data_IF_962021481893
#
_entry.id   IF_962021481893
#
_cell.length_a   1.000
_cell.length_b   1.000
_cell.length_c   1.000
_cell.angle_alpha   90.00
_cell.angle_beta   90.00
_cell.angle_gamma   90.00
#
_symmetry.space_group_name_H-M   'P 1'
#
loop_
_entity.id
_entity.type
_entity.pdbx_description
1 polymer ?
#
# COMPACT_ATOMS: atom_id res chain seq x y z
N UNK A 1 3.08 25.53 -10.45
CA UNK A 1 4.36 26.85 -10.25
C UNK A 1 4.10 27.56 -11.31
N UNK A 2 4.18 26.92 -12.64
CA UNK A 2 4.33 27.68 -14.07
C UNK A 2 3.08 29.15 -14.16
N UNK A 3 1.99 29.24 -14.41
CA UNK A 3 1.26 29.89 -13.65
C UNK A 3 0.97 31.07 -12.80
N UNK A 4 2.17 30.96 -11.95
CA UNK A 4 2.11 31.55 -10.47
C UNK A 4 3.34 32.65 -11.07
N UNK A 5 4.33 31.99 -11.86
CA UNK A 5 5.53 32.38 -12.58
C UNK A 5 5.62 33.56 -13.22
N UNK A 6 4.88 33.19 -14.52
CA UNK A 6 3.52 34.13 -15.64
C UNK A 6 3.12 35.19 -14.93
N UNK A 7 2.32 34.97 -14.02
CA UNK A 7 1.27 36.51 -13.32
C UNK A 7 2.87 37.02 -12.45
N UNK A 8 3.63 36.38 -12.04
CA UNK A 8 4.93 37.57 -10.91
C UNK A 8 5.49 38.01 -12.11
N UNK A 9 6.06 37.65 -12.70
CA UNK A 9 6.51 38.30 -14.30
C UNK A 9 5.78 39.41 -15.15
N UNK A 10 4.94 39.58 -14.99
CA UNK A 10 3.85 40.67 -15.98
C UNK A 10 3.75 41.24 -14.25
N UNK A 11 3.80 40.73 -13.70
CA UNK A 11 3.73 42.52 -12.25
C UNK A 11 5.05 42.79 -12.08
N UNK A 12 6.08 42.40 -12.48
CA UNK A 12 7.44 42.60 -12.28
C UNK A 12 7.45 43.63 -13.79
N UNK A 13 7.30 43.11 -14.87
CA UNK A 13 7.55 44.20 -16.02
C UNK A 13 6.01 45.54 -16.42
N UNK A 14 5.13 45.45 -15.35
CA UNK A 14 4.03 46.34 -14.89
C UNK A 14 3.92 46.73 -13.69
N UNK A 15 2.62 46.01 -13.06
CA UNK A 15 2.54 46.26 -11.69
C UNK A 15 1.41 45.28 -11.26
N UNK A 16 1.23 44.93 -9.99
CA UNK A 16 0.20 44.27 -9.11
C UNK A 16 -1.17 43.95 -10.24
N UNK A 17 -1.55 45.23 -9.96
CA UNK A 17 -2.98 45.84 -10.28
C UNK A 17 -3.44 45.57 -11.74
N UNK A 18 -2.25 45.82 -12.89
CA UNK A 18 -2.61 45.23 -13.97
C UNK A 18 -2.54 43.74 -14.26
N UNK A 19 -1.33 42.88 -13.53
CA UNK A 19 -1.16 41.50 -13.92
C UNK A 19 -2.67 41.18 -12.74
N UNK A 20 -3.30 41.50 -12.11
CA UNK A 20 -4.31 40.75 -11.58
C UNK A 20 -5.38 40.74 -12.25
N UNK A 21 -5.68 41.99 -13.18
CA UNK A 21 -6.65 42.26 -13.96
C UNK A 21 -6.25 41.11 -15.10
N UNK A 22 -5.04 41.25 -15.93
CA UNK A 22 -4.89 40.71 -16.86
C UNK A 22 -5.18 38.92 -16.79
N UNK A 23 -4.83 38.66 -15.79
CA UNK A 23 -4.88 37.05 -15.22
C UNK A 23 -5.60 36.87 -14.33
N UNK A 24 -6.92 37.39 -13.99
CA UNK A 24 -7.94 37.14 -13.10
C UNK A 24 -7.75 36.65 -12.40
N UNK A 25 -6.75 37.41 -11.51
CA UNK A 25 -6.45 37.07 -9.78
C UNK A 25 -6.37 38.26 -8.84
N UNK A 26 -6.45 38.18 -7.74
CA UNK A 26 -6.51 38.86 -6.85
C UNK A 26 -5.16 39.46 -6.39
N UNK A 27 -5.39 40.67 -6.58
CA UNK A 27 -3.86 41.52 -6.36
C UNK A 27 -3.23 40.92 -5.10
N UNK A 28 -4.11 40.46 -4.10
CA UNK A 28 -2.84 40.02 -2.39
C UNK A 28 -2.37 39.12 -3.38
N UNK A 29 -3.23 37.90 -4.31
CA UNK A 29 -1.81 36.63 -4.70
C UNK A 29 -1.30 37.11 -5.20
N UNK A 30 -1.13 38.24 -5.82
CA UNK A 30 0.23 38.52 -6.89
C UNK A 30 1.14 38.84 -6.09
N UNK A 31 0.58 39.37 -4.72
CA UNK A 31 1.93 40.15 -4.03
C UNK A 31 2.23 39.06 -3.26
N UNK A 32 1.50 38.18 -2.88
CA UNK A 32 1.79 37.13 -2.08
C UNK A 32 2.86 36.19 -2.61
N UNK A 33 2.42 35.86 -4.22
CA UNK A 33 3.44 35.31 -5.09
C UNK A 33 4.78 35.43 -5.28
N UNK A 34 4.76 37.07 -5.56
CA UNK A 34 6.11 37.58 -5.69
C UNK A 34 6.87 37.94 -4.51
N UNK A 35 6.55 37.95 -3.10
CA UNK A 35 6.72 37.11 -1.98
C UNK A 35 7.73 35.68 -1.86
N UNK A 36 6.70 35.12 -2.45
CA UNK A 36 7.29 33.87 -2.74
C UNK A 36 8.00 33.03 -4.37
N UNK A 37 8.55 33.96 -4.61
CA UNK A 37 9.02 34.01 -6.31
C UNK A 37 10.34 33.28 -6.47
N UNK A 38 10.99 33.08 -5.29
CA UNK A 38 12.06 32.30 -4.99
C UNK A 38 11.97 30.60 -4.95
N UNK A 39 10.85 30.62 -3.74
CA UNK A 39 10.12 29.28 -3.45
C UNK A 39 9.93 28.49 -4.70
N UNK A 40 8.68 29.39 -5.54
CA UNK A 40 7.77 29.06 -6.42
C UNK A 40 8.92 29.09 -8.34
N UNK A 41 10.84 29.48 -8.01
CA UNK A 41 11.40 29.26 -9.26
C UNK A 41 12.20 27.64 -8.87
N UNK A 42 12.09 28.05 -7.75
CA UNK A 42 12.41 26.09 -6.91
C UNK A 42 11.95 25.27 -7.21
N UNK A 43 10.00 25.54 -6.72
CA UNK A 43 9.49 24.30 -7.02
C UNK A 43 9.35 23.18 -8.76
N UNK A 44 9.36 22.12 -8.03
CA UNK A 44 8.87 21.14 -9.32
C UNK A 44 8.21 21.48 -9.99
N UNK A 45 8.12 21.66 -11.67
CA UNK A 45 7.04 22.48 -12.17
C UNK A 45 6.34 20.90 -13.14
N UNK A 46 6.26 19.88 -12.60
CA UNK A 46 5.65 18.45 -12.47
C UNK A 46 4.41 18.25 -11.47
N UNK A 47 5.21 19.11 -10.00
CA UNK A 47 4.43 19.22 -9.03
C UNK A 47 3.45 20.35 -9.12
N UNK A 48 1.94 19.49 -9.40
CA UNK A 48 0.77 19.82 -9.10
C UNK A 48 0.00 20.85 -7.41
N UNK A 49 0.56 19.76 -6.39
CA UNK A 49 0.81 20.21 -4.83
C UNK A 49 1.63 19.52 -3.99
N UNK A 50 1.37 19.96 -2.69
CA UNK A 50 2.87 20.10 -1.52
C UNK A 50 1.73 18.60 -1.10
N UNK A 51 2.81 17.56 -1.47
CA UNK A 51 2.29 16.00 -1.11
C UNK A 51 3.02 15.70 0.33
N UNK A 52 3.42 16.65 0.53
CA UNK A 52 4.42 16.19 2.53
C UNK A 52 5.88 16.27 2.09
N UNK A 53 6.82 15.65 2.87
CA UNK A 53 8.17 15.32 3.18
C UNK A 53 8.00 13.74 2.53
N UNK A 54 9.01 13.56 1.66
CA UNK A 54 9.25 12.46 1.28
C UNK A 54 9.94 11.57 2.56
N UNK A 55 10.70 12.26 3.27
CA UNK A 55 11.12 11.67 4.42
C UNK A 55 10.23 11.17 5.38
N UNK A 56 10.12 10.31 6.40
CA UNK A 56 9.96 10.69 7.63
C UNK A 56 10.49 11.42 8.68
N UNK A 57 10.30 12.00 10.04
CA UNK A 57 10.80 12.53 11.33
C UNK A 57 11.62 11.46 11.79
N UNK A 58 11.74 10.15 11.70
CA UNK A 58 12.30 9.14 12.59
C UNK A 58 12.76 8.20 11.16
N UNK A 59 13.78 8.59 10.07
CA UNK A 59 13.76 7.82 8.97
C UNK A 59 15.18 6.42 9.14
N UNK A 60 15.24 6.31 10.10
CA UNK A 60 16.26 5.06 10.62
C UNK A 60 15.21 3.89 10.88
N UNK A 61 14.01 4.58 11.39
CA UNK A 61 12.93 3.48 12.14
C UNK A 61 12.23 2.98 10.63
N UNK A 62 12.22 4.27 9.40
CA UNK A 62 11.46 3.72 8.63
C UNK A 62 12.30 2.90 7.39
N UNK A 63 13.12 2.84 7.63
CA UNK A 63 14.27 2.19 6.73
C UNK A 63 14.22 0.62 7.72
N UNK A 64 14.32 0.23 8.74
CA UNK A 64 14.77 -0.85 9.22
C UNK A 64 13.68 -1.60 9.17
N UNK A 65 12.68 -0.58 9.40
CA UNK A 65 11.08 -1.60 9.24
C UNK A 65 10.77 -2.02 7.45
N UNK A 66 10.84 -1.16 6.69
CA UNK A 66 11.04 -1.59 5.50
C UNK A 66 11.90 -2.91 4.51
N UNK A 67 12.83 -2.92 5.32
CA UNK A 67 13.91 -3.81 5.02
C UNK A 67 13.07 -5.33 5.77
N UNK A 68 12.96 -5.42 7.05
CA UNK A 68 11.80 -6.35 7.42
C UNK A 68 10.38 -6.72 7.06
N UNK A 69 9.91 -5.98 6.26
CA UNK A 69 8.60 -5.72 5.30
C UNK A 69 9.23 -6.57 4.05
N UNK A 70 10.45 -5.96 3.58
CA UNK A 70 10.67 -6.86 2.70
C UNK A 70 11.15 -7.78 2.69
N UNK A 71 12.01 -8.73 3.81
CA UNK A 71 12.54 -9.98 4.21
C UNK A 71 11.27 -10.74 4.55
N UNK A 72 10.39 -10.63 5.49
CA UNK A 72 9.25 -11.46 5.73
C UNK A 72 8.06 -11.15 4.41
N UNK A 73 8.08 -10.29 3.48
CA UNK A 73 7.20 -11.05 2.50
C UNK A 73 8.46 -11.44 0.88
N UNK A 74 9.54 -11.99 1.53
CA UNK A 74 10.13 -12.37 0.43
C UNK A 74 10.09 -13.96 1.23
N UNK A 75 9.48 -14.46 2.35
CA UNK A 75 9.84 -15.86 3.02
C UNK A 75 8.23 -16.20 3.14
N UNK A 76 7.33 -15.40 2.40
CA UNK A 76 5.76 -15.80 2.04
C UNK A 76 5.05 -15.39 3.17
N UNK A 77 5.35 -14.71 4.24
CA UNK A 77 4.81 -14.29 5.74
C UNK A 77 3.54 -13.45 5.36
N UNK A 78 2.69 -13.40 5.52
CA UNK A 78 2.02 -12.26 5.72
C UNK A 78 2.10 -11.46 7.05
N UNK A 79 1.84 -10.24 6.09
CA UNK A 79 2.41 -9.16 7.29
C UNK A 79 1.15 -7.81 7.87
N UNK A 80 0.83 -7.48 8.72
CA UNK A 80 0.03 -6.53 9.06
C UNK A 80 0.26 -5.52 9.96
N UNK A 81 -0.07 -4.59 10.16
CA UNK A 81 0.30 -3.03 10.07
C UNK A 81 0.04 -3.31 11.81
N UNK A 82 -0.13 -4.09 12.61
CA UNK A 82 0.15 -4.39 14.01
C UNK A 82 1.31 -4.80 14.16
N UNK A 83 1.96 -6.14 13.38
CA UNK A 83 3.05 -6.34 13.42
C UNK A 83 3.96 -5.27 12.55
N UNK A 84 4.00 -4.84 11.96
CA UNK A 84 4.99 -3.52 11.53
C UNK A 84 4.76 -2.42 12.60
N UNK A 85 3.71 -2.01 13.40
CA UNK A 85 3.61 -1.25 14.68
C UNK A 85 4.66 -1.78 15.56
N UNK A 86 4.29 -2.79 16.34
CA UNK A 86 5.43 -3.78 16.92
C UNK A 86 6.56 -3.72 16.99
N UNK A 87 7.55 -3.90 15.28
CA UNK A 87 8.46 -4.21 15.04
C UNK A 87 9.42 -2.24 14.87
N UNK A 88 8.57 -1.35 14.95
CA UNK A 88 8.68 -0.53 14.52
C UNK A 88 9.04 0.09 16.41
N UNK A 89 8.08 0.08 17.23
CA UNK A 89 8.45 -0.48 18.69
C UNK A 89 9.95 -0.94 19.12
N UNK A 90 9.74 -1.95 18.92
CA UNK A 90 11.22 -2.66 19.21
C UNK A 90 12.16 -1.81 18.25
N UNK A 91 12.65 -1.31 17.00
CA UNK A 91 13.55 -0.71 16.54
C UNK A 91 13.62 1.12 17.23
N UNK A 92 12.74 1.47 17.50
CA UNK A 92 12.55 3.10 18.88
C UNK A 92 13.25 2.06 20.00
N UNK A 93 13.02 1.10 20.74
CA UNK A 93 13.43 0.88 22.04
C UNK A 93 15.20 0.57 21.79
N UNK A 94 15.71 0.46 20.64
CA UNK A 94 16.95 0.04 20.17
C UNK A 94 17.74 1.08 20.19
N UNK A 95 17.12 1.98 19.14
CA UNK A 95 17.64 3.43 19.49
C UNK A 95 17.71 4.43 20.29
N UNK A 96 17.34 3.91 21.37
CA UNK A 96 17.10 4.78 22.74
C UNK A 96 15.77 5.82 22.61
N UNK A 97 14.82 5.43 21.84
CA UNK A 97 14.17 6.94 20.88
C UNK A 97 13.20 7.00 22.40
N UNK A 98 12.39 7.82 23.24
CA UNK A 98 11.55 7.64 24.31
C UNK A 98 10.19 7.41 23.54
N UNK A 99 9.32 6.50 24.54
CA UNK A 99 7.75 6.42 23.74
C UNK A 99 6.63 7.27 23.82
N UNK A 100 7.49 8.53 24.43
CA UNK A 100 6.52 10.15 24.23
C UNK A 100 7.17 10.37 22.98
N UNK A 101 8.26 10.74 22.24
CA UNK A 101 8.43 10.75 21.05
C UNK A 101 7.95 10.35 20.46
N UNK A 102 7.97 8.80 20.13
CA UNK A 102 7.92 7.55 19.13
C UNK A 102 6.30 6.74 19.47
N UNK A 103 5.11 6.81 19.01
CA UNK A 103 4.24 6.07 19.06
C UNK A 103 3.79 5.15 18.62
N UNK A 104 4.47 4.75 17.15
CA UNK A 104 4.06 4.18 16.47
C UNK A 104 2.80 4.16 15.83
N UNK A 105 2.12 5.78 15.88
CA UNK A 105 0.90 5.12 16.02
C UNK A 105 0.17 4.66 14.33
N UNK A 106 -1.04 4.82 14.37
CA UNK A 106 -1.95 4.12 13.33
C UNK A 106 -1.46 5.26 11.91
N UNK A 107 -1.24 6.43 12.19
CA UNK A 107 -0.92 7.46 11.17
C UNK A 107 0.41 7.41 10.72
N UNK A 108 1.40 7.48 11.53
CA UNK A 108 2.58 7.03 11.18
C UNK A 108 2.60 6.00 10.14
N UNK A 109 2.00 4.87 10.47
CA UNK A 109 2.22 3.37 10.16
C UNK A 109 1.73 3.77 8.54
N UNK A 110 0.58 4.33 8.43
CA UNK A 110 0.12 4.38 6.90
C UNK A 110 1.19 5.53 6.19
N UNK A 111 1.05 6.32 7.09
CA UNK A 111 2.10 7.54 6.30
C UNK A 111 3.85 7.15 5.97
N UNK A 112 4.17 6.00 6.93
CA UNK A 112 5.43 5.39 6.24
C UNK A 112 4.94 4.87 5.20
N UNK A 113 3.73 3.56 5.34
CA UNK A 113 3.99 2.81 4.29
C UNK A 113 3.16 3.72 2.72
N UNK A 114 2.70 4.72 3.08
CA UNK A 114 2.98 5.50 1.74
C UNK A 114 4.16 6.37 0.91
N UNK A 115 5.19 6.60 1.81
CA UNK A 115 6.20 6.76 1.22
C UNK A 115 6.98 5.75 1.17
N UNK A 116 7.14 4.57 1.35
CA UNK A 116 8.24 3.18 1.07
C UNK A 116 7.22 2.41 -0.18
N UNK A 117 6.39 2.86 -0.53
CA UNK A 117 5.07 2.41 -1.56
C UNK A 117 4.99 1.33 -1.54
N UNK A 118 4.43 1.05 -0.19
CA UNK A 118 3.88 -0.11 0.51
C UNK A 118 2.24 0.01 0.60
N UNK A 119 1.51 -0.77 0.87
CA UNK A 119 -0.18 -1.10 0.33
C UNK A 119 -0.32 -2.08 1.46
N UNK A 120 -2.01 -2.18 1.62
CA UNK A 120 -2.70 -3.16 2.20
C UNK A 120 -3.02 -3.71 1.15
N UNK A 121 -3.15 -5.39 0.57
CA UNK A 121 -3.25 -6.08 -0.49
C UNK A 121 -4.03 -6.75 0.07
N UNK A 122 -5.49 -7.54 -0.32
CA UNK A 122 -5.75 -8.82 0.19
C UNK A 122 -5.46 -9.44 -1.20
N UNK A 123 -5.25 -10.75 -0.62
CA UNK A 123 -4.95 -12.24 -1.48
C UNK A 123 -6.03 -12.06 -2.32
N UNK A 124 -6.41 -11.99 -3.55
CA UNK A 124 -7.66 -12.39 -4.48
C UNK A 124 -7.84 -13.66 -5.22
N UNK A 125 -6.76 -14.16 -4.68
CA UNK A 125 -7.27 -16.02 -5.64
C UNK A 125 -5.80 -16.88 -4.81
N UNK A 126 -6.28 -17.64 -4.51
CA UNK A 126 -5.66 -19.20 -3.92
C UNK A 126 -6.09 -19.83 -5.63
N UNK A 127 -5.90 -19.40 -6.63
CA UNK A 127 -5.91 -20.12 -7.87
C UNK A 127 -4.40 -20.97 -7.80
N UNK A 128 -4.59 -22.11 -7.21
CA UNK A 128 -3.17 -22.98 -7.36
C UNK A 128 -3.08 -23.03 -9.16
N UNK A 129 -2.13 -23.30 -9.39
CA UNK A 129 -2.45 -23.75 -10.60
C UNK A 129 -2.52 -25.49 -11.15
N UNK A 130 -4.14 -25.35 -11.64
CA UNK A 130 -4.38 -26.81 -11.19
C UNK A 130 -2.75 -27.77 -12.38
N UNK A 131 -2.40 -28.54 -11.91
CA UNK A 131 -1.49 -30.12 -11.99
C UNK A 131 -2.11 -30.40 -13.97
N UNK A 132 -0.86 -30.34 -14.78
CA UNK A 132 -1.17 -30.45 -16.27
C UNK A 132 -1.98 -31.49 -16.21
N UNK A 133 -1.68 -32.88 -15.37
CA UNK A 133 -2.91 -34.10 -14.98
C UNK A 133 -4.26 -34.04 -14.23
N UNK A 134 -4.41 -32.52 -14.07
CA UNK A 134 -5.91 -32.73 -13.15
C UNK A 134 -7.09 -33.24 -14.05
N UNK A 135 -7.39 -32.71 -15.18
CA UNK A 135 -8.43 -32.99 -15.77
C UNK A 135 -8.59 -34.64 -16.30
N UNK A 136 -7.17 -35.23 -16.36
CA UNK A 136 -7.22 -36.85 -16.45
C UNK A 136 -7.76 -37.86 -15.46
N UNK A 137 -7.09 -37.36 -14.04
CA UNK A 137 -7.45 -37.64 -12.82
C UNK A 137 -8.59 -37.40 -12.37
N UNK A 138 -9.85 -36.63 -12.76
CA UNK A 138 -10.60 -36.02 -12.20
C UNK A 138 -11.44 -36.87 -13.20
N UNK A 139 -11.60 -37.49 -14.08
CA UNK A 139 -11.89 -37.96 -15.06
C UNK A 139 -12.00 -39.67 -14.35
N UNK A 140 -10.93 -40.30 -14.61
CA UNK A 140 -10.91 -41.20 -13.77
C UNK A 140 -11.15 -41.38 -12.93
N UNK A 141 -11.23 -40.50 -11.58
CA UNK A 141 -12.24 -40.62 -10.33
C UNK A 141 -13.47 -40.17 -10.81
N UNK A 142 -14.27 -39.96 -11.22
CA UNK A 142 -15.41 -39.83 -12.08
C UNK A 142 -16.20 -41.49 -12.02
N UNK A 143 -15.27 -41.84 -13.47
CA UNK A 143 -15.14 -42.92 -14.00
C UNK A 143 -15.26 -44.22 -12.65
N UNK A 144 -14.54 -44.04 -11.99
CA UNK A 144 -14.32 -45.03 -10.99
C UNK A 144 -15.63 -45.44 -9.90
N UNK A 145 -15.60 -43.94 -9.32
CA UNK A 145 -17.01 -43.71 -8.68
C UNK A 145 -17.87 -44.22 -9.11
N UNK A 146 -18.67 -43.55 -10.34
CA UNK A 146 -19.60 -44.44 -11.06
C UNK A 146 -19.95 -45.65 -11.35
N UNK A 147 -18.64 -46.72 -11.58
CA UNK A 147 -18.53 -47.66 -11.53
C UNK A 147 -18.69 -48.58 -10.49
N UNK A 148 -18.44 -48.25 -9.25
CA UNK A 148 -18.59 -48.85 -7.66
C UNK A 148 -19.91 -48.19 -7.50
N UNK A 149 -20.76 -47.44 -8.00
CA UNK A 149 -22.08 -46.73 -7.35
C UNK A 149 -23.19 -48.19 -8.27
N UNK A 150 -22.89 -48.31 -9.26
CA UNK A 150 -23.79 -49.23 -10.48
C UNK A 150 -23.21 -50.73 -10.07
N UNK A 151 -21.87 -50.89 -9.42
CA UNK A 151 -21.77 -52.53 -9.28
C UNK A 151 -22.42 -53.01 -7.58
N UNK A 152 -22.77 -52.09 -6.85
CA UNK A 152 -22.97 -52.30 -5.46
C UNK A 152 -24.44 -51.78 -5.28
N UNK A 153 -24.92 -50.77 -6.20
CA UNK A 153 -26.26 -50.25 -6.35
C UNK A 153 -26.33 -49.42 -5.16
N UNK A 154 -25.54 -48.44 -4.50
CA UNK A 154 -25.84 -47.36 -3.28
C UNK A 154 -26.78 -46.43 -3.83
N UNK A 155 -27.70 -46.17 -2.89
CA UNK A 155 -28.70 -45.84 -2.96
C UNK A 155 -28.21 -44.29 -2.28
N UNK A 156 -28.88 -43.17 -2.65
CA UNK A 156 -28.23 -41.59 -2.26
C UNK A 156 -27.52 -41.20 -1.03
N UNK A 157 -28.61 -42.06 -0.27
CA UNK A 157 -28.61 -42.03 1.18
C UNK A 157 -27.49 -42.78 2.01
N UNK A 158 -26.91 -43.85 1.49
CA UNK A 158 -25.77 -44.39 1.58
C UNK A 158 -24.69 -43.73 1.21
N UNK A 159 -24.26 -42.58 0.58
CA UNK A 159 -23.37 -41.88 0.32
C UNK A 159 -23.35 -40.57 0.35
N UNK A 160 -22.14 -40.94 1.67
CA UNK A 160 -21.56 -39.72 2.75
C UNK A 160 -20.28 -38.65 2.16
N UNK A 161 -20.32 -37.40 1.83
CA UNK A 161 -19.36 -36.91 2.10
C UNK A 161 -18.43 -36.30 3.10
N UNK A 162 -17.20 -36.60 3.46
CA UNK A 162 -16.35 -36.38 4.40
C UNK A 162 -15.01 -36.02 3.81
N UNK A 163 -14.99 -34.70 4.50
CA UNK A 163 -13.83 -33.93 4.30
C UNK A 163 -12.82 -33.72 5.62
N UNK A 164 -11.69 -33.44 5.97
CA UNK A 164 -11.07 -32.60 6.75
C UNK A 164 -11.06 -30.93 6.26
N UNK A 165 -11.62 -30.56 6.75
CA UNK A 165 -11.39 -29.05 7.56
C UNK A 165 -11.09 -28.92 8.65
N UNK A 166 -9.11 -28.29 7.81
CA UNK A 166 -8.41 -27.69 9.27
C UNK A 166 -8.69 -26.40 9.60
N UNK A 167 -8.37 -26.59 11.34
CA UNK A 167 -9.12 -25.55 12.17
C UNK A 167 -7.75 -25.39 12.66
N UNK A 168 -7.16 -23.67 12.12
CA UNK A 168 -6.55 -23.04 12.63
C UNK A 168 -6.10 -22.42 13.81
N UNK A 169 -5.23 -22.68 14.67
CA UNK A 169 -5.06 -22.01 15.80
C UNK A 169 -5.03 -20.61 15.74
N UNK A 170 -4.85 -19.98 14.74
CA UNK A 170 -4.32 -18.28 14.41
C UNK A 170 -5.01 -18.73 12.90
N UNK A 171 -5.98 -17.61 12.60
CA UNK A 171 -6.54 -17.17 11.43
C UNK A 171 -5.96 -16.02 11.01
N UNK A 172 -4.85 -15.92 10.06
CA UNK A 172 -4.12 -14.72 9.56
C UNK A 172 -5.15 -13.95 8.62
N UNK A 173 -5.27 -12.68 8.90
CA UNK A 173 -5.92 -11.80 7.99
C UNK A 173 -5.55 -12.10 6.96
N UNK A 174 -7.39 -11.94 5.81
CA UNK A 174 -6.97 -11.90 4.48
C UNK A 174 -6.00 -11.27 3.71
N UNK A 175 -5.57 -9.75 4.58
CA UNK A 175 -4.88 -8.86 3.67
C UNK A 175 -3.60 -8.64 4.51
N UNK A 176 -2.69 -8.65 3.63
CA UNK A 176 -1.02 -8.27 3.92
C UNK A 176 -0.51 -6.47 3.23
N UNK A 177 0.26 -6.49 3.68
CA UNK A 177 1.18 -5.42 3.11
C UNK A 177 2.05 -5.86 1.85
N UNK A 178 2.10 -5.19 1.29
CA UNK A 178 3.04 -5.91 -0.23
C UNK A 178 3.30 -4.31 -0.70
N UNK A 179 4.46 -4.51 -1.86
CA UNK A 179 5.02 -3.43 -2.68
C UNK A 179 3.29 -2.89 -3.62
N UNK A 180 3.25 -1.64 -3.79
CA UNK A 180 2.43 -1.21 -4.60
C UNK A 180 2.64 -1.60 -5.95
N UNK A 181 1.63 -1.79 -6.96
CA UNK A 181 1.93 -2.29 -8.41
C UNK A 181 2.35 -3.34 -8.20
N UNK A 182 2.80 -4.37 -7.28
CA UNK A 182 3.24 -5.82 -7.71
C UNK A 182 2.23 -6.77 -8.19
N UNK A 183 2.15 -7.59 -9.24
CA UNK A 183 1.39 -8.90 -9.18
C UNK A 183 1.44 -9.90 -8.54
#
# INVERSE_FOLDING_TARGET
ANFKMMVVNAAEATNNCQAARKYGVTECNVRRWRIQKDRLKNANSKRKAFRGPQRGRFQEIDRRVCEFVTEKRNEGLPITRAIIQLKALNIAKELNIPSTEFKASTGWCIRMMRRSGLALRRRTSLAQHLPSDFAEKLQSFQRYVIGLRKKHSYTLDQIGNADQTPVFFDMPTSVTVHKKGEK
#
